data_IF_592232348312
#
_entry.id   IF_592232348312
#
_cell.length_a   1.000
_cell.length_b   1.000
_cell.length_c   1.000
_cell.angle_alpha   90.00
_cell.angle_beta   90.00
_cell.angle_gamma   90.00
#
_symmetry.space_group_name_H-M   'P 1'
#
loop_
_entity.id
_entity.type
_entity.pdbx_description
1 polymer ?
#
# COMPACT_ATOMS: atom_id res chain seq x y z
N UNK A 1 1.29 34.68 -10.54
CA UNK A 1 0.06 33.64 -10.46
C UNK A 1 -0.70 32.85 -9.34
N UNK A 2 -1.69 32.76 -9.41
CA UNK A 2 -2.30 32.25 -8.13
C UNK A 2 -2.44 30.91 -8.15
N UNK A 3 -1.89 29.76 -6.82
CA UNK A 3 -1.69 29.09 -6.95
C UNK A 3 -2.90 27.73 -7.45
N UNK A 4 -4.03 28.40 -7.73
CA UNK A 4 -5.08 27.10 -8.00
C UNK A 4 -5.70 27.34 -9.31
N UNK A 5 -4.85 28.16 -10.47
CA UNK A 5 -4.86 28.10 -11.53
C UNK A 5 -4.49 26.77 -12.33
N UNK A 6 -3.66 26.23 -12.01
CA UNK A 6 -2.37 25.50 -12.76
C UNK A 6 -2.50 24.23 -11.51
N UNK A 7 -3.38 23.61 -10.72
CA UNK A 7 -3.91 22.91 -10.05
C UNK A 7 -5.07 22.14 -10.88
N UNK A 8 -5.07 20.87 -11.59
CA UNK A 8 -5.37 20.25 -12.06
C UNK A 8 -6.63 19.81 -10.74
N UNK A 9 -7.80 19.67 -11.29
CA UNK A 9 -9.15 19.26 -10.79
C UNK A 9 -9.30 17.72 -11.20
N UNK A 10 -10.16 17.03 -10.51
CA UNK A 10 -10.50 15.51 -10.67
C UNK A 10 -11.27 15.72 -12.16
N UNK A 11 -10.82 15.13 -13.19
CA UNK A 11 -11.74 14.82 -14.68
C UNK A 11 -13.27 14.03 -14.45
N UNK A 12 -13.05 13.12 -13.52
CA UNK A 12 -14.71 12.77 -13.24
C UNK A 12 -14.42 12.75 -11.22
N UNK A 13 -15.70 12.99 -10.89
CA UNK A 13 -15.61 12.97 -9.60
C UNK A 13 -15.77 11.32 -9.07
N UNK A 14 -15.01 10.89 -8.32
CA UNK A 14 -15.75 9.59 -7.57
C UNK A 14 -17.22 9.46 -7.65
N UNK A 15 -18.00 8.27 -8.00
CA UNK A 15 -18.92 7.61 -7.93
C UNK A 15 -19.50 6.74 -6.68
N UNK A 16 -20.21 7.16 -6.03
CA UNK A 16 -20.10 6.46 -4.63
C UNK A 16 -19.26 6.67 -3.31
N UNK A 17 -18.96 6.15 -2.59
CA UNK A 17 -17.85 6.17 -1.70
C UNK A 17 -18.46 6.79 -0.51
N UNK A 18 -17.80 7.03 0.69
CA UNK A 18 -18.20 7.43 1.84
C UNK A 18 -17.55 8.63 2.62
N UNK A 19 -17.40 9.79 3.34
CA UNK A 19 -17.36 10.38 3.97
C UNK A 19 -16.84 9.56 5.25
N UNK A 20 -15.17 9.82 5.94
CA UNK A 20 -14.94 8.91 6.76
C UNK A 20 -13.99 10.39 7.66
N UNK A 21 -14.35 10.00 8.61
CA UNK A 21 -13.46 10.86 9.85
C UNK A 21 -12.08 10.55 9.89
N UNK A 22 -11.64 11.63 9.89
CA UNK A 22 -10.13 11.90 9.18
C UNK A 22 -9.11 11.19 10.14
N UNK A 23 -9.08 11.49 11.49
CA UNK A 23 -8.53 11.33 12.32
C UNK A 23 -6.94 11.07 12.37
N UNK A 24 -6.25 11.87 11.65
CA UNK A 24 -4.90 12.05 11.21
C UNK A 24 -4.29 13.15 12.27
N UNK A 25 -4.05 12.59 13.25
CA UNK A 25 -3.37 13.55 14.68
C UNK A 25 -1.91 13.46 14.03
N UNK A 26 -1.31 12.22 13.77
CA UNK A 26 0.26 12.34 12.94
C UNK A 26 0.54 12.87 11.95
N UNK A 27 -0.50 13.74 11.82
CA UNK A 27 -0.11 14.26 10.30
C UNK A 27 1.19 15.27 10.22
N UNK A 28 1.20 16.10 11.06
CA UNK A 28 2.53 17.14 11.61
C UNK A 28 3.95 16.48 12.32
N UNK A 29 3.33 15.35 13.05
CA UNK A 29 4.71 14.60 13.62
C UNK A 29 5.33 14.28 12.62
N UNK A 30 6.82 14.49 12.72
CA UNK A 30 8.15 13.78 11.73
C UNK A 30 8.52 12.76 12.14
N UNK A 31 8.72 11.98 11.30
CA UNK A 31 9.16 11.00 11.67
C UNK A 31 10.85 10.18 12.55
N UNK A 32 10.09 9.94 13.36
CA UNK A 32 11.10 8.78 13.88
C UNK A 32 11.66 7.90 13.61
N UNK A 33 13.17 7.59 13.48
CA UNK A 33 13.73 6.42 12.92
C UNK A 33 13.69 5.47 14.37
N UNK A 34 13.31 4.03 14.04
CA UNK A 34 13.77 3.08 14.93
C UNK A 34 15.02 2.62 14.97
N UNK A 35 15.47 2.61 16.50
CA UNK A 35 16.99 1.41 16.24
C UNK A 35 16.62 0.88 16.00
N UNK A 36 17.85 -0.15 15.10
CA UNK A 36 17.90 -1.85 14.77
C UNK A 36 17.34 -2.31 15.83
N UNK A 37 16.46 -3.49 15.94
CA UNK A 37 16.56 -4.11 16.64
C UNK A 37 17.46 -5.67 17.33
N UNK A 38 17.34 -6.32 18.08
CA UNK A 38 18.20 -7.03 18.31
C UNK A 38 18.05 -8.08 17.74
N UNK A 39 16.81 -8.10 17.08
CA UNK A 39 15.90 -9.72 16.27
C UNK A 39 15.40 -8.97 14.80
N UNK A 40 16.02 -9.58 14.10
CA UNK A 40 14.45 -9.68 13.33
C UNK A 40 13.59 -10.74 12.10
N UNK A 41 12.68 -10.87 11.77
CA UNK A 41 11.98 -12.18 11.14
C UNK A 41 11.29 -11.60 10.34
N UNK A 42 11.93 -12.17 9.18
CA UNK A 42 11.99 -11.76 7.37
C UNK A 42 11.07 -12.24 6.70
N UNK A 43 9.85 -12.27 6.66
CA UNK A 43 9.10 -13.47 5.55
C UNK A 43 9.18 -13.40 3.92
N UNK A 44 9.60 -14.54 3.76
CA UNK A 44 9.63 -14.69 2.34
C UNK A 44 8.26 -14.56 1.77
N UNK A 45 7.13 -14.24 2.15
CA UNK A 45 5.85 -13.16 1.18
C UNK A 45 5.72 -12.78 1.89
N UNK A 46 5.99 -11.43 1.02
CA UNK A 46 5.46 -9.95 1.59
C UNK A 46 4.58 -9.53 0.77
N UNK A 47 4.51 -10.63 -0.67
CA UNK A 47 3.67 -9.76 -1.70
C UNK A 47 2.68 -10.81 -2.10
N UNK A 48 1.89 -10.14 -3.23
CA UNK A 48 1.11 -11.16 -4.32
C UNK A 48 1.75 -11.74 -5.18
N UNK A 49 1.65 -13.01 -5.69
CA UNK A 49 2.18 -13.97 -6.25
C UNK A 49 2.74 -15.28 -5.53
N UNK A 50 3.81 -15.63 -6.37
CA UNK A 50 4.68 -16.97 -5.74
C UNK A 50 5.67 -16.34 -4.56
N UNK A 51 5.20 -17.29 -3.23
CA UNK A 51 6.64 -17.00 -2.28
C UNK A 51 7.90 -16.68 -2.74
N UNK A 52 9.15 -15.91 -2.05
CA UNK A 52 10.22 -16.60 -2.67
C UNK A 52 10.95 -17.39 -1.64
N UNK A 53 11.89 -18.34 -2.07
CA UNK A 53 12.90 -18.80 -1.59
C UNK A 53 13.94 -18.61 -0.75
N UNK A 54 14.39 -18.84 0.30
CA UNK A 54 15.23 -18.43 1.43
C UNK A 54 16.84 -18.40 0.50
N UNK A 55 17.17 -17.32 0.05
CA UNK A 55 18.69 -17.61 -0.62
C UNK A 55 19.93 -17.76 0.35
N UNK A 56 19.48 -17.98 1.81
CA UNK A 56 20.51 -17.76 2.88
C UNK A 56 20.20 -19.18 3.92
N UNK A 57 21.11 -19.63 5.02
CA UNK A 57 21.34 -20.57 6.35
C UNK A 57 21.66 -20.34 6.90
N UNK A 58 21.27 -20.86 8.27
CA UNK A 58 21.77 -20.56 9.64
C UNK A 58 23.14 -20.38 9.75
N UNK A 59 23.57 -19.62 10.15
CA UNK A 59 25.01 -19.03 10.25
C UNK A 59 25.82 -18.44 9.11
N UNK A 60 25.19 -17.61 7.96
CA UNK A 60 24.82 -17.25 7.34
C UNK A 60 25.61 -15.54 7.67
N UNK A 61 26.52 -14.45 7.68
CA UNK A 61 26.53 -13.43 7.68
C UNK A 61 25.98 -12.25 6.73
N UNK A 62 25.09 -11.28 6.95
CA UNK A 62 24.34 -10.35 6.18
C UNK A 62 24.14 -8.99 6.79
N UNK A 63 24.09 -8.32 5.58
CA UNK A 63 24.59 -7.07 5.63
C UNK A 63 22.67 -6.05 5.47
N UNK A 64 23.18 -4.91 5.69
CA UNK A 64 21.74 -4.01 5.40
C UNK A 64 21.78 -4.18 3.81
N UNK A 65 20.79 -4.70 3.58
CA UNK A 65 20.05 -4.93 1.67
C UNK A 65 20.52 -5.97 0.97
N UNK A 66 21.42 -6.76 1.60
CA UNK A 66 21.58 -8.39 1.53
C UNK A 66 20.70 -9.14 0.92
N UNK A 67 20.24 -9.71 0.09
CA UNK A 67 19.39 -10.21 -0.69
C UNK A 67 19.41 -11.92 0.08
N UNK A 68 18.26 -12.03 0.61
CA UNK A 68 17.99 -13.48 1.59
C UNK A 68 17.20 -14.27 0.97
N UNK A 69 16.18 -13.74 -0.02
CA UNK A 69 15.21 -14.91 -0.30
C UNK A 69 14.66 -13.73 -1.86
N UNK A 70 14.40 -15.01 -2.77
CA UNK A 70 13.88 -14.70 -4.31
C UNK A 70 13.09 -15.84 -4.78
N UNK A 71 12.81 -15.79 -5.78
CA UNK A 71 11.88 -16.27 -7.00
C UNK A 71 12.18 -16.37 -8.52
N UNK A 72 12.03 -17.13 -9.15
CA UNK A 72 12.10 -17.15 -10.36
C UNK A 72 10.54 -16.80 -11.21
N UNK A 73 9.25 -16.78 -10.67
CA UNK A 73 8.30 -16.37 -10.93
C UNK A 73 8.21 -14.97 -10.71
N UNK A 74 7.49 -14.85 -12.18
CA UNK A 74 7.33 -13.34 -12.58
C UNK A 74 6.82 -12.68 -12.08
N UNK A 75 5.59 -13.33 -11.08
CA UNK A 75 4.74 -12.29 -10.29
C UNK A 75 5.29 -12.65 -9.24
N UNK A 76 6.63 -11.98 -8.54
CA UNK A 76 7.38 -12.23 -7.37
C UNK A 76 8.67 -10.74 -6.71
N UNK A 77 8.43 -10.45 -5.85
CA UNK A 77 10.36 -9.52 -5.84
C UNK A 77 10.78 -10.32 -4.43
N UNK A 78 11.97 -9.72 -4.75
CA UNK A 78 12.91 -10.44 -4.08
C UNK A 78 13.05 -9.79 -2.41
N UNK A 79 13.76 -10.60 -1.55
CA UNK A 79 13.41 -10.08 0.08
C UNK A 79 14.99 -9.99 0.06
N UNK A 80 14.85 -8.69 1.15
CA UNK A 80 16.88 -8.37 1.84
C UNK A 80 16.56 -8.00 3.31
N UNK A 81 17.33 -8.13 3.59
CA UNK A 81 17.93 -8.05 5.22
C UNK A 81 17.77 -6.74 5.16
N UNK A 82 17.18 -6.32 6.28
CA UNK A 82 16.75 -5.10 7.16
C UNK A 82 17.78 -4.71 7.73
N UNK A 83 18.48 -5.64 8.68
CA UNK A 83 19.77 -5.04 9.49
C UNK A 83 20.94 -6.39 9.29
N UNK A 84 22.30 -5.87 9.66
CA UNK A 84 23.33 -6.22 9.98
C UNK A 84 23.40 -7.12 11.04
N UNK A 85 23.98 -8.33 10.77
CA UNK A 85 24.25 -9.55 11.23
C UNK A 85 24.16 -11.22 10.86
N UNK A 86 24.01 -11.69 11.55
CA UNK A 86 23.88 -13.42 11.47
C UNK A 86 22.69 -14.09 11.48
N UNK A 87 22.44 -14.91 10.60
CA UNK A 87 21.10 -15.50 10.16
C UNK A 87 20.95 -17.02 11.16
N UNK A 88 20.60 -16.45 12.46
CA UNK A 88 19.74 -17.78 13.53
C UNK A 88 19.06 -18.61 13.17
N UNK A 89 18.17 -18.64 11.95
CA UNK A 89 16.80 -19.74 11.82
C UNK A 89 16.11 -19.21 10.28
N UNK A 90 16.17 -20.58 9.60
CA UNK A 90 15.24 -20.56 8.41
C UNK A 90 14.52 -21.62 8.65
N UNK A 91 13.09 -21.23 9.25
CA UNK A 91 12.14 -22.20 9.16
C UNK A 91 10.99 -21.09 9.09
N UNK A 92 9.50 -21.84 9.17
CA UNK A 92 8.41 -21.26 9.23
C UNK A 92 7.91 -20.70 10.64
N UNK A 93 7.94 -19.79 10.69
CA UNK A 93 6.82 -19.22 11.90
C UNK A 93 5.74 -18.58 11.48
N UNK A 94 4.84 -18.22 12.71
CA UNK A 94 3.51 -17.91 12.83
C UNK A 94 3.43 -16.35 12.26
N UNK A 95 3.07 -15.90 10.88
CA UNK A 95 2.33 -14.76 10.72
C UNK A 95 0.79 -14.68 10.51
N UNK A 96 0.60 -14.13 11.83
CA UNK A 96 -1.18 -13.62 11.66
C UNK A 96 -1.86 -14.98 11.77
N UNK A 97 -1.20 -15.82 12.54
CA UNK A 97 -1.92 -16.86 12.97
C UNK A 97 -1.71 -18.16 11.67
N UNK A 98 -0.65 -18.07 10.71
CA UNK A 98 -0.17 -19.13 9.23
C UNK A 98 1.04 -19.29 9.67
N UNK A 99 1.87 -20.17 9.33
CA UNK A 99 2.27 -20.56 9.00
C UNK A 99 3.22 -20.23 7.76
N UNK A 100 4.48 -19.00 7.82
CA UNK A 100 5.08 -18.36 6.61
C UNK A 100 6.93 -18.93 6.90
N UNK A 101 7.09 -19.49 6.05
CA UNK A 101 8.90 -19.08 5.87
C UNK A 101 8.96 -18.30 6.07
N UNK A 102 10.37 -17.92 6.69
CA UNK A 102 10.61 -16.46 6.66
C UNK A 102 12.26 -16.98 7.76
N UNK A 103 12.61 -15.91 7.35
CA UNK A 103 14.31 -15.80 7.87
C UNK A 103 14.82 -14.91 9.04
N UNK A 104 15.32 -15.56 10.27
CA UNK A 104 15.44 -14.79 11.25
C UNK A 104 17.08 -14.48 11.24
N UNK A 105 17.32 -12.94 11.49
CA UNK A 105 18.44 -12.56 11.71
C UNK A 105 18.55 -12.02 13.39
N UNK A 106 19.67 -12.50 14.15
CA UNK A 106 20.50 -11.32 15.26
C UNK A 106 20.98 -10.16 14.56
N UNK A 107 20.57 -9.17 15.00
CA UNK A 107 21.17 -8.22 14.82
C UNK A 107 22.44 -7.76 15.37
N UNK A 108 23.66 -7.41 14.71
CA UNK A 108 24.75 -6.46 15.51
C UNK A 108 24.73 -5.29 15.93
N UNK A 109 23.37 -5.16 15.58
CA UNK A 109 22.79 -3.43 15.56
C UNK A 109 24.05 -2.36 15.07
N UNK A 110 24.93 -2.62 14.53
CA UNK A 110 25.65 -1.58 13.36
C UNK A 110 24.89 -1.09 12.28
N UNK A 111 23.91 -1.60 11.48
CA UNK A 111 23.50 -1.33 10.66
C UNK A 111 24.25 -1.01 8.87
N UNK A 112 25.57 -2.33 9.54
CA UNK A 112 26.16 -2.23 7.89
C UNK A 112 25.71 -2.00 6.96
N UNK A 113 25.14 -1.27 6.10
CA UNK A 113 25.45 -1.44 4.68
C UNK A 113 25.95 -2.89 4.02
N UNK A 114 25.51 -3.52 2.75
CA UNK A 114 26.08 -4.49 2.03
C UNK A 114 27.14 -3.76 0.84
N UNK A 115 28.37 -4.43 1.16
CA UNK A 115 29.50 -3.48 0.68
C UNK A 115 28.88 -3.72 -1.20
N UNK A 116 28.26 -4.45 -1.68
CA UNK A 116 27.68 -4.61 -3.16
C UNK A 116 26.76 -3.59 -3.43
N UNK A 117 26.34 -3.25 -2.74
CA UNK A 117 25.27 -2.14 -2.98
C UNK A 117 25.88 -0.47 -4.13
N UNK A 118 25.44 -0.77 -4.86
CA UNK A 118 26.01 0.40 -5.84
C UNK A 118 24.92 1.19 -6.52
N UNK A 119 24.78 2.79 -6.55
CA UNK A 119 24.07 2.76 -7.92
C UNK A 119 23.40 2.44 -9.09
N UNK A 120 22.37 2.19 -9.50
CA UNK A 120 22.49 1.71 -10.49
C UNK A 120 21.99 2.87 -11.71
N UNK A 121 22.54 2.65 -12.90
CA UNK A 121 22.25 3.23 -14.36
C UNK A 121 20.65 2.69 -14.90
N UNK A 122 19.91 3.61 -15.30
CA UNK A 122 18.54 3.49 -16.11
C UNK A 122 18.37 3.91 -17.39
N UNK A 123 18.17 3.43 -18.19
CA UNK A 123 17.97 3.81 -19.90
C UNK A 123 16.80 3.52 -20.17
N UNK A 124 16.35 2.57 -19.98
CA UNK A 124 15.07 2.30 -20.62
C UNK A 124 14.13 1.22 -19.85
N UNK A 125 13.20 1.31 -20.08
CA UNK A 125 11.92 0.58 -19.46
C UNK A 125 11.91 -0.56 -19.31
N UNK A 126 12.94 -1.52 -19.77
CA UNK A 126 13.69 -2.60 -19.13
C UNK A 126 14.62 -2.61 -17.57
N UNK A 127 15.36 -1.27 -17.75
CA UNK A 127 15.92 -0.87 -16.70
C UNK A 127 15.65 -0.52 -15.54
N UNK A 128 14.44 0.38 -15.55
CA UNK A 128 13.12 0.31 -14.86
C UNK A 128 12.81 -0.81 -13.88
N UNK A 129 12.28 -1.59 -14.71
CA UNK A 129 11.31 -3.25 -14.36
C UNK A 129 12.66 -3.79 -13.43
N UNK A 130 14.24 -3.89 -13.84
CA UNK A 130 14.78 -4.61 -13.66
C UNK A 130 15.23 -3.81 -11.84
N UNK A 131 15.37 -2.48 -11.97
CA UNK A 131 15.43 -1.76 -10.54
C UNK A 131 14.51 -2.12 -9.69
N UNK A 132 13.54 -1.98 -10.23
CA UNK A 132 12.01 -2.34 -9.26
C UNK A 132 11.82 -3.67 -8.69
N UNK A 133 12.26 -4.61 -9.33
CA UNK A 133 12.27 -6.10 -9.18
C UNK A 133 14.03 -5.93 -8.00
N UNK A 134 14.60 -5.77 -8.46
CA UNK A 134 16.15 -5.77 -7.49
C UNK A 134 15.78 -5.19 -6.38
N UNK A 135 15.16 -3.85 -6.43
CA UNK A 135 14.71 -3.46 -4.89
C UNK A 135 13.72 -4.04 -4.23
N UNK A 136 13.09 -5.34 -4.62
CA UNK A 136 12.32 -6.14 -4.13
C UNK A 136 10.83 -4.73 -3.97
N UNK A 137 10.59 -4.01 -4.43
CA UNK A 137 9.55 -2.90 -4.30
C UNK A 137 8.42 -3.52 -4.84
N UNK A 138 7.59 -3.38 -3.97
CA UNK A 138 5.75 -3.71 -4.06
C UNK A 138 5.26 -2.50 -3.79
N UNK A 139 3.75 -2.75 -4.21
CA UNK A 139 2.59 -1.60 -3.73
C UNK A 139 2.57 -1.25 -2.56
N UNK A 140 3.50 -0.18 -1.94
CA UNK A 140 3.31 0.23 -0.55
C UNK A 140 1.94 0.55 -0.07
N UNK A 141 1.32 1.00 -0.68
CA UNK A 141 0.07 1.82 -0.55
C UNK A 141 -1.35 0.96 -0.13
N UNK A 142 -1.05 -0.63 -0.43
CA UNK A 142 -2.23 -1.64 -0.70
C UNK A 142 -1.76 -2.89 -0.80
N UNK A 143 -2.18 -3.59 -1.49
CA UNK A 143 -2.43 -5.18 -1.33
C UNK A 143 -1.02 -5.53 -2.10
N UNK A 144 0.58 -4.89 -2.23
CA UNK A 144 1.64 -5.67 -2.24
C UNK A 144 2.00 -6.27 -4.06
N UNK A 145 1.66 -5.77 -4.57
CA UNK A 145 1.66 -5.79 -6.00
C UNK A 145 2.69 -5.85 -6.33
N UNK A 146 3.71 -6.62 -7.03
CA UNK A 146 5.34 -6.67 -7.39
C UNK A 146 5.48 -5.07 -8.34
N UNK A 147 5.91 -4.72 -8.05
CA UNK A 147 5.98 -3.10 -8.99
C UNK A 147 6.76 -3.14 -10.33
N UNK A 148 7.81 -3.96 -10.34
CA UNK A 148 8.39 -4.61 -11.81
C UNK A 148 6.91 -4.64 -13.04
N UNK A 149 6.22 -6.12 -12.25
CA UNK A 149 5.47 -6.28 -13.38
C UNK A 149 4.36 -5.03 -13.73
N UNK A 150 3.74 -4.11 -13.06
CA UNK A 150 3.53 -2.98 -13.12
C UNK A 150 4.06 -2.14 -14.32
N UNK A 151 5.63 -2.28 -14.13
CA UNK A 151 6.49 -1.56 -15.57
C UNK A 151 6.80 -2.18 -16.45
N UNK A 152 6.12 -3.31 -16.78
CA UNK A 152 6.41 -4.40 -17.83
C UNK A 152 4.63 -4.34 -18.01
N UNK A 153 4.63 -3.69 -19.01
CA UNK A 153 3.45 -3.67 -20.05
C UNK A 153 2.81 -4.70 -20.66
N UNK A 154 2.41 -5.49 -21.46
CA UNK A 154 2.36 -6.77 -22.00
C UNK A 154 2.88 -5.74 -23.37
N UNK A 155 2.99 -6.45 -24.19
CA UNK A 155 3.29 -6.24 -25.93
C UNK A 155 1.96 -5.40 -26.24
N UNK A 156 2.67 -4.84 -26.87
CA UNK A 156 1.57 -3.95 -27.84
C UNK A 156 0.49 -2.78 -27.17
N UNK A 157 0.50 -2.97 -25.50
CA UNK A 157 -0.14 -1.95 -24.86
C UNK A 157 0.55 -0.81 -24.71
N UNK A 158 0.11 0.67 -25.19
CA UNK A 158 1.11 1.39 -25.04
C UNK A 158 0.45 2.33 -23.68
N UNK A 159 1.43 2.69 -23.18
CA UNK A 159 1.36 3.61 -21.85
C UNK A 159 1.35 5.13 -21.72
N UNK A 160 0.92 5.68 -21.66
CA UNK A 160 0.60 7.26 -21.53
C UNK A 160 1.11 7.96 -20.48
N UNK A 161 0.59 7.43 -19.71
CA UNK A 161 0.01 8.30 -18.43
C UNK A 161 0.60 7.54 -17.08
N UNK A 162 1.44 8.31 -16.36
CA UNK A 162 1.40 7.80 -14.76
C UNK A 162 0.73 8.71 -14.03
N UNK A 163 -0.29 7.60 -12.93
CA UNK A 163 -0.61 8.45 -11.90
C UNK A 163 0.03 7.99 -10.66
N UNK A 164 0.56 8.78 -10.17
CA UNK A 164 1.57 8.70 -8.55
C UNK A 164 -0.16 8.92 -7.43
N UNK A 165 -0.24 7.88 -6.39
CA UNK A 165 -1.20 7.62 -5.76
C UNK A 165 -0.27 8.40 -4.39
N UNK A 166 -0.92 9.72 -4.22
CA UNK A 166 -0.60 10.35 -2.94
C UNK A 166 -2.03 10.46 -1.79
N UNK A 167 -3.09 9.56 -2.24
CA UNK A 167 -4.69 10.13 -2.04
C UNK A 167 -4.34 9.82 -0.21
N UNK A 168 -4.00 8.58 0.30
CA UNK A 168 -3.79 8.11 1.50
C UNK A 168 -5.34 8.31 2.35
N UNK A 169 -6.32 7.62 1.52
CA UNK A 169 -7.75 7.65 2.25
C UNK A 169 -8.30 7.17 3.29
N UNK A 170 -7.50 6.31 4.27
CA UNK A 170 -7.59 5.58 4.76
C UNK A 170 -7.43 6.43 6.43
N UNK A 171 -8.76 6.32 7.55
CA UNK A 171 -8.40 7.27 8.60
C UNK A 171 -7.09 6.78 9.60
N UNK A 172 -6.75 7.74 10.14
CA UNK A 172 -5.26 7.73 10.95
C UNK A 172 -4.09 7.76 10.28
N UNK A 173 -4.16 7.22 9.40
CA UNK A 173 -2.94 6.88 8.22
C UNK A 173 -1.99 8.04 8.08
N UNK A 174 -1.20 8.62 8.07
CA UNK A 174 -0.25 9.61 7.83
C UNK A 174 1.08 9.43 6.99
N UNK A 175 1.27 8.02 7.04
CA UNK A 175 2.92 7.68 6.51
C UNK A 175 2.92 7.94 5.22
N UNK A 176 2.62 7.83 3.72
CA UNK A 176 2.53 8.52 2.44
C UNK A 176 2.43 9.94 2.74
N UNK A 177 1.38 10.93 3.66
CA UNK A 177 1.26 12.42 3.59
C UNK A 177 3.22 12.61 4.26
N UNK A 178 3.70 12.25 5.19
CA UNK A 178 4.91 12.42 5.31
C UNK A 178 5.83 12.22 4.75
N UNK A 179 5.86 11.20 3.49
CA UNK A 179 6.75 10.73 2.67
C UNK A 179 6.33 12.44 1.69
N UNK A 180 5.38 12.57 1.20
CA UNK A 180 5.00 14.21 0.41
C UNK A 180 6.06 14.91 1.56
N UNK A 181 5.99 14.98 2.22
CA UNK A 181 6.86 16.42 3.52
C UNK A 181 7.94 15.93 3.59
N UNK A 182 8.27 15.12 4.01
CA UNK A 182 10.10 14.67 4.27
C UNK A 182 10.73 14.41 2.74
N UNK A 183 10.53 13.61 1.83
CA UNK A 183 10.74 13.30 1.11
C UNK A 183 10.82 13.60 -0.81
N UNK A 184 9.73 15.32 -0.79
CA UNK A 184 9.67 15.67 -1.93
C UNK A 184 10.41 15.32 -3.17
N UNK A 185 11.93 15.58 -2.81
CA UNK A 185 12.59 15.87 -3.62
C UNK A 185 12.72 14.39 -4.27
N UNK A 186 12.97 13.62 -3.66
CA UNK A 186 12.87 11.87 -3.96
C UNK A 186 12.01 11.64 -4.78
N UNK A 187 10.51 12.18 -4.34
CA UNK A 187 9.25 11.63 -4.61
C UNK A 187 9.59 12.64 -6.40
N UNK A 188 9.55 13.79 -6.34
CA UNK A 188 9.62 14.59 -7.76
C UNK A 188 10.91 14.08 -8.72
N UNK A 189 12.30 13.91 -8.03
CA UNK A 189 13.12 13.04 -8.93
C UNK A 189 12.87 11.39 -9.51
N UNK A 190 12.03 10.90 -8.92
CA UNK A 190 11.32 9.62 -9.25
C UNK A 190 10.52 9.54 -10.50
N UNK A 191 9.66 11.15 -10.31
CA UNK A 191 8.66 10.83 -11.12
C UNK A 191 9.16 11.34 -12.56
N UNK A 192 10.23 12.67 -12.60
CA UNK A 192 10.94 12.71 -13.90
C UNK A 192 11.76 11.44 -14.25
N UNK A 193 12.33 10.77 -13.29
CA UNK A 193 12.82 9.77 -13.77
C UNK A 193 11.91 8.79 -14.62
N UNK A 194 11.25 8.07 -14.07
CA UNK A 194 9.78 7.88 -14.80
C UNK A 194 9.20 7.76 -15.95
N UNK A 195 9.01 8.87 -15.80
CA UNK A 195 8.39 9.76 -16.63
C UNK A 195 9.39 9.66 -18.09
N UNK A 196 10.37 10.31 -18.27
CA UNK A 196 11.77 10.41 -19.27
C UNK A 196 12.05 8.75 -19.88
N UNK A 197 12.27 7.81 -18.95
CA UNK A 197 12.79 6.53 -19.26
C UNK A 197 11.80 5.72 -19.76
N UNK A 198 10.27 5.72 -19.50
CA UNK A 198 9.28 5.16 -19.82
C UNK A 198 7.98 6.11 -21.37
N UNK A 199 9.24 7.14 -21.59
CA UNK A 199 8.55 7.90 -22.67
C UNK A 199 6.90 8.24 -22.27
N UNK A 200 6.72 8.68 -21.16
CA UNK A 200 5.16 9.17 -20.59
C UNK A 200 5.29 10.29 -21.46
N UNK A 201 3.56 10.32 -21.80
CA UNK A 201 3.33 12.01 -22.62
C UNK A 201 2.54 12.83 -21.17
N UNK A 202 2.64 11.90 -19.93
CA UNK A 202 2.14 12.93 -19.08
C UNK A 202 2.07 12.32 -17.16
N UNK A 203 2.72 12.90 -16.45
CA UNK A 203 2.79 12.26 -15.40
C UNK A 203 1.37 13.16 -14.34
N UNK A 204 0.32 12.48 -13.13
CA UNK A 204 -0.50 13.16 -12.39
C UNK A 204 -0.12 12.50 -11.21
N UNK A 205 0.46 13.63 -10.34
CA UNK A 205 0.39 13.11 -8.57
C UNK A 205 -0.91 13.73 -8.34
N UNK A 206 -1.49 12.36 -7.93
CA UNK A 206 -3.06 12.77 -7.04
C UNK A 206 -3.01 12.96 -5.81
N UNK A 207 -3.12 14.06 -5.11
CA UNK A 207 -3.34 14.35 -3.93
C UNK A 207 -4.66 14.68 -3.11
N UNK A 208 -5.26 13.90 -2.06
CA UNK A 208 -6.22 14.79 -1.43
C UNK A 208 -6.60 15.89 -1.05
N UNK A 209 -7.55 16.84 -1.08
CA UNK A 209 -7.57 18.15 -0.51
C UNK A 209 -7.50 18.55 0.81
N UNK A 210 -7.67 17.06 1.75
CA UNK A 210 -7.12 17.59 3.41
C UNK A 210 -5.63 17.33 3.32
N UNK A 211 -4.58 18.03 2.39
CA UNK A 211 -3.57 17.43 2.35
C UNK A 211 -2.74 18.79 1.87
N UNK A 212 -3.60 20.06 2.08
CA UNK A 212 -2.80 21.65 1.41
C UNK A 212 -1.49 21.73 1.45
N UNK A 213 -0.50 21.39 2.57
CA UNK A 213 0.95 21.46 2.39
C UNK A 213 1.35 20.52 1.77
N UNK A 214 1.44 19.12 1.57
CA UNK A 214 1.91 18.45 0.59
C UNK A 214 1.08 19.07 -0.81
N UNK A 215 0.08 19.50 -1.08
CA UNK A 215 -0.22 20.20 -2.33
C UNK A 215 0.63 21.00 -2.97
N UNK A 216 0.77 22.14 -1.98
CA UNK A 216 1.60 23.31 -1.75
C UNK A 216 3.41 23.00 -2.20
N UNK A 217 3.98 22.01 -1.84
CA UNK A 217 5.34 21.53 -1.59
C UNK A 217 5.47 20.95 -2.94
N UNK A 218 5.01 20.02 -3.37
CA UNK A 218 4.75 19.07 -4.68
C UNK A 218 4.07 19.82 -5.44
N UNK A 219 3.65 21.09 -5.50
CA UNK A 219 3.49 21.56 -6.72
C UNK A 219 4.59 23.03 -6.94
N UNK A 220 4.98 23.40 -6.12
CA UNK A 220 6.20 24.36 -5.70
C UNK A 220 7.61 23.73 -6.96
N UNK A 221 8.16 22.69 -6.62
CA UNK A 221 8.88 22.15 -6.81
C UNK A 221 8.51 21.44 -8.69
N UNK A 222 7.44 21.09 -9.04
CA UNK A 222 6.88 21.14 -10.15
C UNK A 222 6.58 22.54 -10.83
N UNK A 223 6.19 23.33 -10.15
CA UNK A 223 6.46 24.83 -10.81
C UNK A 223 7.42 24.86 -11.05
N UNK A 224 8.35 25.09 -10.11
CA UNK A 224 10.15 25.48 -10.56
C UNK A 224 10.70 24.68 -12.08
N UNK A 225 10.35 23.81 -11.96
CA UNK A 225 10.29 22.72 -13.81
C UNK A 225 9.54 22.90 -14.68
N UNK A 226 8.90 24.03 -14.90
CA UNK A 226 7.38 24.22 -16.05
C UNK A 226 7.97 24.57 -16.93
N UNK A 227 9.16 25.28 -17.13
CA UNK A 227 9.44 25.55 -18.67
C UNK A 227 10.31 24.50 -18.96
N UNK A 228 10.42 23.60 -18.29
CA UNK A 228 11.52 22.70 -18.92
C UNK A 228 10.72 21.21 -19.38
N UNK A 229 9.96 21.01 -18.68
CA UNK A 229 8.37 19.98 -18.71
C UNK A 229 7.39 20.20 -17.52
N UNK A 230 6.18 20.44 -18.61
CA UNK A 230 4.82 20.95 -18.24
C UNK A 230 3.65 19.63 -17.91
N UNK A 231 4.27 18.59 -18.89
CA UNK A 231 4.05 17.89 -18.52
C UNK A 231 3.55 16.41 -16.95
N UNK A 232 4.63 17.14 -15.79
CA UNK A 232 4.12 16.50 -14.79
C UNK A 232 2.96 17.90 -13.40
N UNK A 233 2.00 16.90 -13.68
CA UNK A 233 0.62 17.99 -13.39
C UNK A 233 0.28 17.24 -11.39
N UNK A 234 0.11 18.33 -10.53
CA UNK A 234 -0.52 18.07 -9.30
C UNK A 234 -2.00 18.18 -9.65
N UNK A 235 -2.61 17.09 -8.80
CA UNK A 235 -3.84 17.16 -9.05
C UNK A 235 -4.86 17.13 -7.37
N UNK A 236 -5.57 17.88 -7.38
CA UNK A 236 -6.33 18.03 -6.14
C UNK A 236 -7.99 17.42 -6.24
N UNK A 237 -7.62 15.93 -5.57
CA UNK A 237 -8.53 15.18 -5.44
C UNK A 237 -9.77 15.71 -4.43
N UNK A 238 -10.78 15.10 -4.18
CA UNK A 238 -12.12 15.25 -3.34
C UNK A 238 -11.37 14.33 -2.43
N UNK A 239 -11.60 15.09 -0.95
CA UNK A 239 -11.27 13.85 -0.14
C UNK A 239 -12.63 12.93 0.42
N UNK A 240 -12.38 11.88 -0.10
CA UNK A 240 -13.66 10.93 0.02
C UNK A 240 -12.90 9.70 0.12
N UNK A 241 -13.51 8.49 0.49
CA UNK A 241 -13.07 6.87 0.68
C UNK A 241 -13.38 6.16 -0.13
N UNK A 242 -13.32 5.37 -0.80
CA UNK A 242 -11.87 5.06 -1.24
C UNK A 242 -11.37 5.80 -2.38
N UNK A 243 -10.77 7.25 -2.10
CA UNK A 243 -10.30 7.75 -3.64
C UNK A 243 -8.97 7.18 -3.82
N UNK A 244 -8.22 6.51 -3.08
CA UNK A 244 -7.22 5.83 -3.05
C UNK A 244 -6.63 4.71 -4.26
N UNK A 245 -8.15 4.55 -4.47
CA UNK A 245 -8.49 2.86 -5.09
C UNK A 245 -8.14 2.54 -6.24
N UNK A 246 -6.88 2.06 -6.77
CA UNK A 246 -6.24 1.92 -7.70
C UNK A 246 -7.02 2.35 -9.32
N UNK A 247 -8.09 1.68 -9.38
CA UNK A 247 -9.42 1.83 -10.38
C UNK A 247 -10.50 3.44 -10.76
N UNK A 248 -10.39 3.52 -8.74
CA UNK A 248 -11.17 5.00 -8.49
C UNK A 248 -10.03 6.28 -8.73
N UNK A 249 -8.81 6.33 -8.80
CA UNK A 249 -7.97 7.03 -8.99
C UNK A 249 -8.30 7.37 -10.14
N UNK A 250 -7.42 6.08 -10.99
CA UNK A 250 -7.40 6.24 -12.65
C UNK A 250 -8.62 6.91 -12.80
N UNK A 251 -10.02 6.63 -13.11
CA UNK A 251 -11.01 7.63 -13.34
C UNK A 251 -11.40 8.86 -12.93
N UNK A 252 -11.14 9.11 -11.93
CA UNK A 252 -10.61 10.78 -11.42
C UNK A 252 -9.60 11.03 -11.85
N UNK A 253 -8.67 10.55 -12.15
CA UNK A 253 -7.58 11.30 -12.69
C UNK A 253 -7.59 11.60 -14.47
N UNK A 254 -8.00 10.31 -14.95
CA UNK A 254 -8.07 10.61 -16.54
C UNK A 254 -9.56 10.32 -17.13
N UNK A 255 -10.32 10.29 -16.47
CA UNK A 255 -11.63 9.67 -16.97
C UNK A 255 -11.94 8.50 -17.96
N UNK A 256 -10.68 7.28 -17.50
CA UNK A 256 -10.51 6.44 -18.26
C UNK A 256 -11.26 5.34 -17.50
N UNK A 257 -11.96 4.54 -17.88
CA UNK A 257 -12.58 3.19 -17.36
C UNK A 257 -11.77 2.13 -17.37
N UNK A 258 -11.36 1.16 -16.23
CA UNK A 258 -10.36 0.19 -16.44
C UNK A 258 -11.39 -0.71 -16.37
N UNK A 259 -11.40 -2.16 -17.86
CA UNK A 259 -12.26 -2.99 -17.52
C UNK A 259 -12.57 -3.57 -16.75
N UNK A 260 -13.58 -5.01 -16.79
CA UNK A 260 -14.14 -5.89 -15.50
C UNK A 260 -12.92 -6.71 -15.20
N UNK A 261 -12.43 -7.15 -14.92
CA UNK A 261 -10.98 -8.41 -14.64
C UNK A 261 -9.89 -7.23 -15.86
N UNK A 262 -9.92 -6.28 -16.03
CA UNK A 262 -8.53 -5.71 -16.55
C UNK A 262 -8.11 -4.74 -15.02
N UNK A 263 -6.47 -4.11 -15.99
CA UNK A 263 -5.86 -3.40 -15.42
C UNK A 263 -5.52 -1.71 -15.50
N UNK A 264 -4.68 -0.94 -14.62
CA UNK A 264 -4.82 0.11 -15.40
C UNK A 264 -4.09 0.04 -16.67
N UNK A 265 -2.81 -1.04 -16.88
CA UNK A 265 -2.66 -0.99 -17.69
C UNK A 265 -3.67 -0.76 -19.49
N UNK A 266 -4.65 -1.99 -19.14
CA UNK A 266 -5.58 -1.71 -20.43
C UNK A 266 -6.02 -0.65 -20.93
N UNK A 267 -5.82 0.67 -20.12
CA UNK A 267 -6.31 1.88 -20.27
C UNK A 267 -5.15 3.05 -20.32
N UNK A 268 -3.80 2.59 -20.85
CA UNK A 268 -3.17 3.14 -20.72
C UNK A 268 -2.58 3.45 -19.68
N UNK A 269 -2.79 3.33 -18.38
CA UNK A 269 -2.22 4.24 -17.33
C UNK A 269 -1.31 3.07 -16.56
N UNK A 270 -0.24 3.56 -15.70
CA UNK A 270 0.27 3.04 -14.80
C UNK A 270 0.27 3.76 -12.95
N UNK A 271 -0.32 3.17 -12.27
CA UNK A 271 -0.48 3.65 -10.71
C UNK A 271 0.73 3.45 -9.70
N UNK A 272 1.04 4.55 -9.55
CA UNK A 272 1.75 3.88 -8.43
C UNK A 272 1.63 4.80 -6.37
N UNK A 273 2.13 4.07 -5.73
CA UNK A 273 1.97 4.75 -4.72
C UNK A 273 3.01 5.57 -4.69
N UNK A 274 2.83 6.70 -4.30
CA UNK A 274 4.33 7.93 -4.09
C UNK A 274 5.47 7.62 -3.04
N UNK A 275 4.81 6.91 -1.71
CA UNK A 275 6.67 6.21 -1.35
C UNK A 275 6.75 5.56 -1.98
N UNK A 276 6.09 4.34 -3.03
CA UNK A 276 7.18 3.80 -4.13
C UNK A 276 7.65 3.77 -5.28
N UNK A 277 7.56 5.64 -5.19
CA UNK A 277 8.21 6.65 -6.44
C UNK A 277 9.43 6.40 -5.74
N UNK A 278 9.19 7.41 -4.57
CA UNK A 278 10.31 7.98 -3.47
C UNK A 278 11.50 6.39 -3.70
N UNK A 279 11.27 5.58 -2.80
CA UNK A 279 11.89 4.55 -2.68
C UNK A 279 12.60 4.12 -3.88
N UNK A 280 11.64 3.67 -5.30
CA UNK A 280 12.33 3.37 -6.42
C UNK A 280 13.36 4.02 -6.54
N UNK A 281 13.27 5.50 -6.83
CA UNK A 281 15.22 6.63 -7.26
C UNK A 281 15.74 6.31 -5.84
N UNK A 282 14.98 6.18 -5.01
CA UNK A 282 16.60 5.93 -3.71
C UNK A 282 17.32 4.82 -4.43
N UNK A 283 16.35 3.73 -4.66
CA UNK A 283 17.48 2.34 -4.83
C UNK A 283 18.41 2.58 -5.92
N UNK A 284 17.79 3.55 -7.28
CA UNK A 284 18.30 4.05 -8.21
C UNK A 284 19.60 4.51 -7.79
N UNK A 285 19.39 5.92 -7.15
CA UNK A 285 20.73 6.41 -7.19
C UNK A 285 21.44 5.78 -5.51
N UNK A 286 21.30 4.78 -5.06
CA UNK A 286 22.17 4.34 -3.63
C UNK A 286 22.57 2.79 -3.80
N UNK A 287 21.73 2.10 -4.83
CA UNK A 287 21.87 0.61 -4.16
C UNK A 287 21.07 0.06 -3.33
N UNK A 288 20.40 0.56 -2.44
CA UNK A 288 19.46 0.46 -0.85
C UNK A 288 18.47 0.20 -1.23
N UNK A 289 18.17 -1.34 -1.32
CA UNK A 289 16.89 -1.90 -1.12
C UNK A 289 15.96 -1.69 -0.49
N UNK A 290 14.49 -1.87 -0.50
CA UNK A 290 13.41 -1.53 0.54
C UNK A 290 13.59 -2.67 1.79
N UNK A 291 14.47 -2.00 2.64
CA UNK A 291 14.99 -2.50 3.77
C UNK A 291 13.98 -1.74 5.16
N UNK A 292 13.17 -1.06 4.69
CA UNK A 292 13.10 0.07 5.89
C UNK A 292 11.33 0.44 5.30
N UNK A 293 10.34 0.76 6.49
CA UNK A 293 9.24 0.63 6.19
C UNK A 293 8.78 1.99 6.89
N UNK A 294 8.12 3.36 6.59
CA UNK A 294 7.35 4.35 7.25
C UNK A 294 6.13 3.75 7.47
N UNK A 295 5.72 3.96 8.98
CA UNK A 295 4.38 3.23 8.98
C UNK A 295 3.82 4.57 10.28
N UNK A 296 2.40 4.32 10.21
CA UNK A 296 1.32 5.23 11.22
C UNK A 296 1.52 4.57 12.76
N UNK A 297 1.83 4.39 13.83
CA UNK A 297 1.10 4.09 14.92
C UNK A 297 0.25 5.02 15.40
N UNK A 298 -1.08 4.51 15.13
CA UNK A 298 -2.13 5.67 16.35
C UNK A 298 -3.42 4.40 16.47
N UNK A 299 -4.22 5.34 16.61
CA UNK A 299 -5.40 4.40 17.61
C UNK A 299 -6.14 5.17 18.72
N UNK A 300 -6.67 4.76 19.08
CA UNK A 300 -7.63 5.27 20.34
C UNK A 300 -6.62 4.71 21.46
N UNK A 301 -6.19 3.88 21.57
CA UNK A 301 -5.17 3.34 22.52
C UNK A 301 -4.04 3.42 22.47
N UNK A 302 -3.75 3.69 21.07
CA UNK A 302 -2.02 4.38 20.97
C UNK A 302 -1.79 5.59 22.30
N UNK A 303 -0.63 4.92 22.83
CA UNK A 303 -0.29 5.80 24.29
C UNK A 303 0.66 7.49 23.65
N UNK A 304 1.64 7.20 22.71
CA UNK A 304 2.19 8.05 21.86
C UNK A 304 2.07 7.78 20.80
N UNK A 305 0.96 8.18 19.88
CA UNK A 305 1.11 8.62 18.02
C UNK A 305 1.91 8.99 17.71
N UNK A 306 2.25 8.23 16.49
CA UNK A 306 3.46 8.88 15.78
C UNK A 306 3.91 8.01 14.28
N UNK A 307 4.42 8.40 13.83
CA UNK A 307 5.36 8.03 12.10
C UNK A 307 6.54 7.58 12.45
N UNK A 308 6.72 6.00 12.41
CA UNK A 308 8.06 5.56 12.66
C UNK A 308 8.69 4.64 11.17
N UNK A 309 9.79 4.92 10.81
CA UNK A 309 10.66 4.86 10.29
C UNK A 309 10.82 3.16 10.83
N UNK A 310 10.52 2.18 10.51
CA UNK A 310 10.80 1.16 10.85
C UNK A 310 11.48 -0.38 10.20
N UNK A 311 12.65 -1.23 10.45
CA UNK A 311 12.91 -2.10 10.00
C UNK A 311 12.53 -3.17 10.00
N UNK A 312 12.13 -3.76 8.41
CA UNK A 312 11.36 -4.50 8.07
C UNK A 312 11.74 -6.13 8.76
N UNK A 313 10.52 -7.19 9.55
CA UNK A 313 10.91 -7.89 10.03
C UNK A 313 10.88 -7.50 11.66
N UNK A 314 10.57 -6.23 12.08
CA UNK A 314 10.58 -5.98 13.40
C UNK A 314 9.56 -6.34 13.68
N UNK A 315 9.46 -7.14 15.20
CA UNK A 315 8.37 -7.62 16.07
C UNK A 315 7.16 -6.31 16.12
N UNK A 316 5.66 -6.48 16.25
CA UNK A 316 4.85 -5.62 16.50
C UNK A 316 4.78 -4.78 17.42
N UNK A 317 5.25 -6.25 18.60
CA UNK A 317 5.47 -5.84 19.92
C UNK A 317 6.77 -4.56 20.55
N UNK A 318 7.46 -4.84 19.64
CA UNK A 318 8.65 -3.91 19.71
C UNK A 318 8.43 -2.25 19.20
N UNK A 319 7.73 -2.82 18.45
CA UNK A 319 7.52 -0.90 17.63
C UNK A 319 6.33 -0.27 18.89
N UNK A 320 5.33 -0.76 19.37
CA UNK A 320 4.45 -1.19 20.41
C UNK A 320 5.11 0.02 21.63
N UNK A 321 6.20 -0.89 21.72
CA UNK A 321 6.81 -0.62 23.05
C UNK A 321 7.73 0.81 22.93
N UNK A 322 8.60 0.89 21.72
CA UNK A 322 8.85 2.03 21.12
C UNK A 322 7.80 3.39 20.48
N UNK A 323 6.62 3.10 20.53
CA UNK A 323 5.90 4.19 20.33
C UNK A 323 5.65 4.64 21.39
N UNK A 324 5.93 4.01 23.04
CA UNK A 324 5.08 4.26 24.15
C UNK A 324 4.44 3.43 24.81
N UNK A 325 3.99 2.43 24.08
CA UNK A 325 2.79 1.01 24.65
C UNK A 325 1.63 1.58 24.17
N UNK A 326 0.96 0.54 24.41
CA UNK A 326 -0.91 0.52 24.58
C UNK A 326 -1.28 0.82 26.04
N UNK A 327 -2.32 1.76 25.82
CA UNK A 327 -3.11 1.84 26.82
C UNK A 327 -4.02 0.36 27.26
N UNK A 328 -4.32 0.58 28.68
CA UNK A 328 -5.35 -0.18 29.46
C UNK A 328 -6.21 -0.74 28.84
N UNK A 329 -7.18 -0.14 28.01
CA UNK A 329 -8.14 -0.82 27.14
C UNK A 329 -7.84 -1.09 25.80
N UNK A 330 -6.36 -1.33 25.33
CA UNK A 330 -6.14 -2.19 24.10
C UNK A 330 -6.76 -3.28 24.00
N UNK A 331 -7.49 -3.59 22.87
CA UNK A 331 -7.85 -5.04 22.94
C UNK A 331 -7.68 -5.46 21.23
N UNK A 332 -7.49 -4.56 20.27
CA UNK A 332 -7.33 -5.04 18.83
C UNK A 332 -6.19 -4.05 18.03
N UNK A 333 -5.25 -5.18 17.51
CA UNK A 333 -4.29 -4.46 16.49
C UNK A 333 -4.39 -5.25 15.12
N UNK A 334 -4.52 -3.77 14.39
CA UNK A 334 -4.93 -3.60 13.09
C UNK A 334 -3.19 -3.03 12.15
N UNK A 335 -3.50 -3.61 11.59
CA UNK A 335 -2.32 -3.82 10.20
C UNK A 335 -2.55 -3.05 8.84
N UNK A 336 -2.19 -1.90 8.97
CA UNK A 336 -2.83 -0.94 8.18
C UNK A 336 -4.32 0.01 8.92
N UNK A 337 -5.08 0.69 7.71
CA UNK A 337 -6.17 1.49 8.54
C UNK A 337 -7.28 0.70 8.97
N UNK A 338 -8.45 1.28 9.03
CA UNK A 338 -9.18 0.55 10.16
C UNK A 338 -10.63 0.39 9.04
N UNK A 339 -10.16 0.65 7.63
CA UNK A 339 -11.73 0.23 6.26
C UNK A 339 -10.90 -1.26 5.77
N UNK A 340 -9.81 -1.48 5.63
CA UNK A 340 -8.49 -2.25 4.93
C UNK A 340 -7.87 -3.15 5.37
N UNK A 341 -7.29 -2.35 6.67
CA UNK A 341 -6.51 -3.62 7.45
C UNK A 341 -6.79 -4.79 7.90
N UNK A 342 -6.19 -5.59 8.27
CA UNK A 342 -6.47 -6.50 8.46
C UNK A 342 -5.77 -6.87 10.41
N UNK A 343 -7.00 -7.46 11.58
CA UNK A 343 -6.60 -7.85 12.83
C UNK A 343 -5.27 -8.58 12.66
N UNK A 344 -4.34 -8.64 14.06
CA UNK A 344 -3.35 -8.91 14.20
C UNK A 344 -3.89 -9.57 14.96
N UNK A 345 -3.45 -11.15 14.99
CA UNK A 345 -4.29 -12.22 16.05
C UNK A 345 -3.23 -12.79 17.01
N UNK A 346 -1.62 -12.69 16.48
CA UNK A 346 -0.46 -13.17 17.58
C UNK A 346 0.39 -12.12 17.62
N UNK A 347 1.02 -12.25 18.64
CA UNK A 347 1.87 -11.23 19.16
C UNK A 347 3.53 -11.63 18.57
N UNK A 348 3.31 -12.80 17.71
CA UNK A 348 4.90 -12.91 17.03
C UNK A 348 4.64 -12.43 15.51
N UNK A 349 3.70 -11.90 15.00
CA UNK A 349 3.74 -10.64 13.92
C UNK A 349 4.30 -9.76 13.58
N UNK A 350 4.96 -9.20 12.35
CA UNK A 350 6.50 -8.40 12.17
C UNK A 350 5.67 -7.52 11.49
N UNK A 351 6.57 -6.07 11.39
CA UNK A 351 6.18 -5.00 10.23
C UNK A 351 6.77 -5.95 8.66
N UNK A 352 5.65 -5.63 7.88
CA UNK A 352 5.75 -6.14 6.40
C UNK A 352 6.22 -4.94 5.15
N UNK A 353 6.84 -5.42 4.14
CA UNK A 353 6.90 -4.36 3.28
C UNK A 353 5.31 -3.44 3.03
N UNK A 354 4.41 -4.20 3.14
CA UNK A 354 3.17 -3.69 2.60
C UNK A 354 2.50 -2.69 3.92
N UNK A 355 2.92 -2.95 4.83
CA UNK A 355 2.52 -2.55 6.34
C UNK A 355 2.62 -0.63 6.32
N UNK A 356 1.50 -0.25 6.42
CA UNK A 356 1.99 1.48 6.35
C UNK A 356 0.92 1.96 7.19
N UNK A 357 0.10 0.99 8.25
CA UNK A 357 -0.11 1.64 9.73
C UNK A 357 0.02 0.57 10.73
N UNK A 358 -0.06 0.95 12.01
CA UNK A 358 -0.68 -0.03 13.26
C UNK A 358 -0.93 0.54 14.11
N UNK A 359 -2.47 0.14 13.97
CA UNK A 359 -3.50 1.19 14.82
C UNK A 359 -4.14 0.03 15.91
N UNK A 360 -4.04 0.55 17.12
CA UNK A 360 -4.39 0.35 18.38
C UNK A 360 -5.61 0.63 18.77
N UNK A 361 -6.56 -0.23 19.42
CA UNK A 361 -7.72 0.36 19.38
C UNK A 361 -8.44 -0.68 20.60
N UNK A 362 -9.24 0.17 21.38
CA UNK A 362 -10.11 -0.31 22.31
C UNK A 362 -11.01 -1.71 21.61
N UNK A 363 -11.90 -2.46 22.12
CA UNK A 363 -12.74 -3.94 21.90
C UNK A 363 -13.59 -3.10 21.27
N UNK A 364 -14.13 -3.13 19.88
CA UNK A 364 -14.93 -2.70 18.74
C UNK A 364 -16.50 -2.94 19.47
N UNK A 365 -17.22 -1.70 19.68
CA UNK A 365 -18.69 -2.07 20.51
C UNK A 365 -19.13 -3.32 19.86
N UNK A 366 -20.24 -4.04 20.63
CA UNK A 366 -21.08 -5.54 20.11
C UNK A 366 -22.10 -4.43 19.55
N UNK A 367 -22.08 -5.09 17.71
CA UNK A 367 -23.13 -4.81 17.18
C UNK A 367 -24.77 -5.64 16.65
N UNK A 368 -25.44 -5.44 17.13
CA UNK A 368 -26.36 -6.59 16.93
C UNK A 368 -26.71 -6.46 15.65
N UNK A 369 -26.38 -7.55 14.54
CA UNK A 369 -26.72 -7.62 13.44
C UNK A 369 -28.14 -7.92 13.06
N UNK A 370 -28.72 -6.97 12.49
CA UNK A 370 -30.35 -6.70 12.02
C UNK A 370 -30.78 -7.56 10.42
N UNK A 371 -31.62 -8.46 10.38
CA UNK A 371 -32.62 -7.64 9.24
C UNK A 371 -31.76 -6.96 8.00
N UNK A 372 -31.74 -7.12 6.21
CA UNK A 372 -31.67 -5.98 5.84
C UNK A 372 -32.92 -5.22 5.42
N UNK A 373 -33.26 -3.96 5.64
CA UNK A 373 -34.10 -2.87 5.41
C UNK A 373 -33.91 -2.77 4.00
N UNK A 374 -33.60 -2.87 3.10
CA UNK A 374 -33.14 -2.90 2.06
C UNK A 374 -33.15 -1.17 1.63
N UNK A 375 -32.70 -0.67 2.04
CA UNK A 375 -32.52 1.03 2.10
C UNK A 375 -31.58 1.37 1.02
N UNK A 376 -30.90 0.64 -0.15
CA UNK A 376 -30.06 0.87 -0.77
C UNK A 376 -28.94 1.10 -0.76
N UNK A 377 -28.39 2.02 0.56
CA UNK A 377 -26.95 2.73 0.94
C UNK A 377 -25.88 2.12 0.70
N UNK A 378 -25.84 0.28 0.55
CA UNK A 378 -24.64 -0.06 0.29
C UNK A 378 -24.54 0.15 -1.21
N UNK A 379 -25.50 0.37 -1.89
CA UNK A 379 -25.17 -0.33 -3.33
C UNK A 379 -24.68 1.44 -4.11
N UNK A 380 -25.48 2.67 -3.46
CA UNK A 380 -25.26 4.21 -3.46
C UNK A 380 -23.53 4.57 -3.00
N UNK A 381 -23.14 3.70 -1.99
CA UNK A 381 -21.55 4.00 -1.51
C UNK A 381 -21.03 2.77 -2.32
N UNK A 382 -21.15 2.09 -3.01
CA UNK A 382 -20.25 1.11 -3.77
C UNK A 382 -19.44 2.06 -5.14
N UNK A 383 -18.34 2.45 -4.90
CA UNK A 383 -17.57 2.99 -5.83
C UNK A 383 -17.66 2.47 -7.30
N UNK A 384 -17.57 0.95 -7.62
CA UNK A 384 -17.46 -0.33 -8.91
C UNK A 384 -19.32 -0.31 -8.84
N UNK A 385 -20.38 0.48 -8.63
CA UNK A 385 -21.50 0.55 -8.54
C UNK A 385 -22.49 -1.49 -8.47
N UNK A 386 -21.73 -1.95 -7.60
CA UNK A 386 -22.06 -3.16 -7.06
C UNK A 386 -23.21 -3.30 -6.49
N UNK A 387 -23.85 -4.44 -6.07
CA UNK A 387 -24.91 -4.82 -5.51
C UNK A 387 -25.00 -5.54 -3.99
N UNK A 388 -24.51 -4.73 -3.03
CA UNK A 388 -23.81 -5.88 -1.75
C UNK A 388 -24.96 -6.58 -1.01
N UNK A 389 -26.10 -6.15 -1.07
CA UNK A 389 -27.20 -7.04 -0.14
C UNK A 389 -27.41 -7.83 -1.21
N UNK A 390 -27.56 -7.59 -2.39
CA UNK A 390 -28.38 -8.90 -3.33
C UNK A 390 -27.10 -9.90 -3.71
N UNK A 391 -26.11 -9.59 -3.78
CA UNK A 391 -24.76 -10.54 -2.94
C UNK A 391 -25.11 -11.44 -1.90
N UNK A 392 -25.20 -10.47 -1.03
CA UNK A 392 -25.38 -11.34 0.67
C UNK A 392 -26.46 -12.10 0.24
N UNK A 393 -27.96 -11.79 -0.10
CA UNK A 393 -28.91 -12.88 -0.13
C UNK A 393 -28.61 -13.89 -0.97
N UNK A 394 -27.82 -13.69 -2.17
CA UNK A 394 -27.82 -14.78 -3.00
C UNK A 394 -26.69 -16.09 -2.39
N UNK A 395 -25.30 -15.13 -1.74
CA UNK A 395 -24.32 -16.37 -0.85
C UNK A 395 -24.64 -16.86 -0.05
N UNK A 396 -25.63 -16.41 1.15
CA UNK A 396 -26.55 -17.00 2.02
C UNK A 396 -26.93 -17.93 1.33
N UNK A 397 -27.52 -17.89 0.20
CA UNK A 397 -29.08 -19.47 -0.49
C UNK A 397 -28.00 -19.92 -1.21
N UNK A 398 -26.59 -19.78 -1.01
CA UNK A 398 -25.84 -21.16 -2.00
C UNK A 398 -26.00 -20.77 -3.24
N UNK A 399 -26.70 -19.42 -3.62
CA UNK A 399 -26.53 -19.41 -5.68
C UNK A 399 -25.56 -18.88 -6.06
N UNK A 400 -24.94 -19.52 -6.10
CA UNK A 400 -23.40 -19.22 -7.04
C UNK A 400 -23.72 -18.54 -8.02
N UNK A 401 -24.06 -19.13 -9.09
CA UNK A 401 -24.67 -18.21 -10.62
C UNK A 401 -25.04 -17.02 -10.41
N UNK A 402 -25.68 -16.97 -9.26
CA UNK A 402 -26.45 -15.72 -9.05
C UNK A 402 -25.51 -14.43 -8.36
N UNK A 403 -24.85 -14.78 -7.90
CA UNK A 403 -23.90 -13.66 -6.50
C UNK A 403 -22.46 -13.55 -7.82
N UNK A 404 -21.77 -14.94 -8.79
CA UNK A 404 -21.47 -14.38 -10.01
C UNK A 404 -21.58 -13.38 -10.92
N UNK A 405 -23.08 -13.52 -11.21
CA UNK A 405 -23.17 -12.58 -12.47
C UNK A 405 -23.64 -11.38 -12.09
N UNK A 406 -23.72 -11.09 -10.69
CA UNK A 406 -23.85 -9.60 -10.04
C UNK A 406 -22.39 -9.31 -9.69
N UNK A 407 -21.22 -9.69 -10.76
CA UNK A 407 -19.96 -9.19 -10.62
C UNK A 407 -19.36 -9.13 -9.25
N UNK A 408 -19.75 -10.11 -8.28
CA UNK A 408 -18.78 -10.22 -6.94
C UNK A 408 -17.19 -10.07 -7.00
N UNK A 409 -17.02 -11.18 -8.12
CA UNK A 409 -15.18 -10.43 -8.17
C UNK A 409 -14.53 -9.06 -8.40
N UNK A 410 -15.42 -8.00 -8.70
CA UNK A 410 -15.01 -6.71 -9.22
C UNK A 410 -14.97 -6.17 -7.81
N UNK A 411 -15.25 -6.75 -6.94
CA UNK A 411 -15.42 -6.06 -5.63
C UNK A 411 -13.87 -5.81 -4.95
N UNK A 412 -13.22 -4.85 -4.99
CA UNK A 412 -12.14 -3.93 -4.10
C UNK A 412 -11.84 -4.43 -2.30
N UNK A 413 -13.08 -4.46 -2.26
CA UNK A 413 -13.03 -5.00 -0.39
C UNK A 413 -13.12 -3.87 0.48
N UNK A 414 -13.06 -2.59 -0.49
CA UNK A 414 -12.89 -1.60 0.73
C UNK A 414 -13.72 -0.96 2.05
N UNK A 415 -14.77 -1.86 2.08
CA UNK A 415 -15.39 -1.96 3.31
C UNK A 415 -17.08 -0.82 3.30
N UNK A 416 -17.13 0.32 2.15
CA UNK A 416 -17.63 1.17 2.33
C UNK A 416 -18.99 0.69 2.44
N UNK A 417 -19.72 -0.35 1.95
CA UNK A 417 -20.76 -1.12 1.65
C UNK A 417 -21.28 -1.26 3.50
N UNK A 418 -20.05 -1.94 4.54
CA UNK A 418 -20.15 -1.97 5.94
C UNK A 418 -20.68 -1.16 6.49
N UNK A 419 -19.89 -0.29 6.29
CA UNK A 419 -19.62 0.79 7.13
C UNK A 419 -21.01 1.95 7.37
N UNK A 420 -21.47 2.13 5.78
CA UNK A 420 -23.07 2.58 5.37
C UNK A 420 -24.11 1.75 6.33
N UNK A 421 -24.11 0.61 6.39
CA UNK A 421 -25.33 -0.57 6.74
C UNK A 421 -26.43 -0.26 8.10
N UNK A 422 -27.20 0.09 8.12
CA UNK A 422 -27.95 0.78 9.28
C UNK A 422 -27.97 -0.64 10.08
N UNK A 423 -28.30 -1.62 9.73
CA UNK A 423 -28.28 -3.31 9.89
C UNK A 423 -27.58 -3.93 10.32
N UNK A 424 -25.93 -3.32 10.58
CA UNK A 424 -24.81 -3.57 10.50
C UNK A 424 -24.49 -4.94 9.95
N UNK A 425 -24.68 -4.85 8.81
CA UNK A 425 -24.17 -6.26 8.11
C UNK A 425 -22.61 -6.75 7.68
N UNK A 426 -22.40 -7.41 7.95
CA UNK A 426 -20.64 -8.02 7.39
C UNK A 426 -20.35 -7.80 5.93
N UNK A 427 -21.31 -7.20 5.01
CA UNK A 427 -21.53 -6.94 3.66
C UNK A 427 -19.82 -7.18 3.06
N UNK A 428 -18.79 -6.66 3.26
CA UNK A 428 -17.47 -6.57 2.85
C UNK A 428 -17.22 -8.29 3.34
N UNK A 429 -17.05 -8.51 4.12
CA UNK A 429 -16.84 -10.00 4.77
C UNK A 429 -17.59 -10.93 3.70
N UNK A 430 -18.78 -11.00 3.65
CA UNK A 430 -19.34 -12.00 2.77
C UNK A 430 -18.92 -11.51 1.19
N UNK A 431 -18.82 -10.33 0.75
CA UNK A 431 -18.00 -10.20 -0.92
C UNK A 431 -17.00 -10.78 -1.14
N UNK A 432 -15.58 -10.96 0.16
CA UNK A 432 -14.56 -11.56 0.19
C UNK A 432 -14.74 -12.79 0.01
N UNK A 433 -15.40 -13.41 1.19
CA UNK A 433 -15.94 -15.02 0.92
C UNK A 433 -16.44 -15.56 -0.49
N UNK A 434 -17.81 -14.76 -0.88
CA UNK A 434 -18.51 -15.03 -1.93
C UNK A 434 -16.64 -15.27 -3.24
N UNK A 435 -15.84 -14.43 -3.24
CA UNK A 435 -14.97 -14.21 -4.06
C UNK A 435 -14.04 -15.21 -3.88
N UNK A 436 -13.37 -15.65 -2.99
CA UNK A 436 -12.85 -17.20 -2.36
C UNK A 436 -13.33 -18.19 -2.99
N UNK A 437 -14.53 -18.89 -2.78
CA UNK A 437 -15.48 -19.72 -2.92
C UNK A 437 -15.39 -19.77 -4.73
N UNK A 438 -15.18 -18.64 -5.23
CA UNK A 438 -15.77 -19.07 -6.87
C UNK A 438 -14.18 -18.76 -7.50
N UNK A 439 -13.06 -18.63 -6.15
CA UNK A 439 -11.67 -18.84 -7.21
C UNK A 439 -11.22 -20.21 -6.81
N UNK A 440 -12.17 -20.33 -5.97
CA UNK A 440 -11.69 -22.27 -5.57
C UNK A 440 -12.68 -23.61 -6.70
N UNK A 441 -13.70 -23.04 -7.17
CA UNK A 441 -14.56 -23.88 -8.10
C UNK A 441 -13.93 -23.82 -9.19
N UNK A 442 -13.17 -22.41 -10.00
CA UNK A 442 -12.65 -22.24 -10.98
C UNK A 442 -11.57 -23.03 -10.95
N UNK A 443 -10.60 -23.71 -9.90
CA UNK A 443 -9.63 -24.33 -9.99
C UNK A 443 -10.06 -26.06 -10.11
#
# INVERSE_FOLDING_TARGET
>A
MKLTESILRPVKKIHGGVLLPHLKKTAESETVIMPPPERVRIPMQQHIGAPCAPTVKKGDEVFVGTKIGDSDAFVSAPVHSSVSGTVSAVKEFLQNGRPVMSVEIESDEKMTPDPALAPREVKTAADIAAAARDCGLVGLGGAGFPAHVKLTPKDGVKIDTLVVNAAECEPYLTADYRECMESSDDIMEGVYLLKSVLGLERVIIAVESNKPRAIEKLYGIAADRRDEDDSVKLMKLLTSYPQGAEKVIVYSATGRLVPAGGLPADVGCIVMNVTSVAVLYRFIKTGMPLVAKRITVEGKSAVNPQNILVPIGTAVEEVIAFAGGAAEDAACLIAGGPMMGNAITDKGSVIEKRNNGLLITPEPPEYRTTACIRCGRCADACPLKLRPAAVETAYRHGLEERYSALNVSLCMECGSCSYVCPAKRPLTQVMRTAKAQMRRNAK
#
